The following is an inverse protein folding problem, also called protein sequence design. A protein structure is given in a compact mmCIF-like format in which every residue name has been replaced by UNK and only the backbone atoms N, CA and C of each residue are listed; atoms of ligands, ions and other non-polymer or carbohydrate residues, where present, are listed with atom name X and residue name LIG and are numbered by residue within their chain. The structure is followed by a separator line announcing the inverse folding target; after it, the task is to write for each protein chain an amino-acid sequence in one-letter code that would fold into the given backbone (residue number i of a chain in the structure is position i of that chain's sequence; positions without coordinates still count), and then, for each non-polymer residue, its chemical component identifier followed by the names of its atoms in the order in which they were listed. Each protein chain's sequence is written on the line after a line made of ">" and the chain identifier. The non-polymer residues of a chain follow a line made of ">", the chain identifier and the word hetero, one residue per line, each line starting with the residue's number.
data_IF_767410852475
#
_entry.id   IF_767410852475
#
_cell.length_a   1.000
_cell.length_b   1.000
_cell.length_c   1.000
_cell.angle_alpha   90.00
_cell.angle_beta   90.00
_cell.angle_gamma   90.00
#
_symmetry.space_group_name_H-M   'P 1'
#
loop_
_entity.id
_entity.type
_entity.pdbx_description
1 polymer ?
#
# COMPACT_ATOMS: atom_id res chain seq x y z
N UNK A 1 4.03 7.46 -10.87
CA UNK A 1 3.00 7.50 -9.73
C UNK A 1 2.06 9.27 -9.86
N UNK A 2 0.67 7.85 -10.12
CA UNK A 2 -0.41 9.32 -10.42
C UNK A 2 -1.26 9.72 -9.31
N UNK A 3 -1.76 9.04 -8.36
CA UNK A 3 -2.56 9.42 -7.03
C UNK A 3 -2.49 8.75 -6.01
N UNK A 4 -1.81 9.47 -5.03
CA UNK A 4 -1.63 8.80 -3.41
C UNK A 4 -2.64 8.80 -2.51
N UNK A 5 -3.40 8.30 -1.82
CA UNK A 5 -4.64 8.56 -0.61
C UNK A 5 -3.79 7.84 0.40
N UNK A 6 -3.51 8.97 1.52
CA UNK A 6 -3.08 8.71 2.50
C UNK A 6 -4.24 9.15 3.53
N UNK A 7 -4.95 8.13 4.05
CA UNK A 7 -5.43 8.08 5.45
C UNK A 7 -5.11 7.78 6.52
N UNK A 8 -5.35 8.80 7.59
CA UNK A 8 -4.55 8.40 8.83
C UNK A 8 -5.47 9.47 9.73
N UNK A 9 -5.45 8.82 10.87
CA UNK A 9 -5.73 9.58 12.46
C UNK A 9 -4.76 9.85 12.61
N UNK A 10 -4.14 11.51 12.78
CA UNK A 10 -2.95 11.63 13.49
C UNK A 10 -1.91 12.10 13.00
N UNK A 11 -1.00 10.70 12.86
CA UNK A 11 0.29 10.84 12.54
C UNK A 11 0.45 10.34 10.88
N UNK A 12 -0.72 9.83 10.51
CA UNK A 12 -0.06 9.11 9.36
C UNK A 12 0.59 8.25 9.47
N UNK A 13 0.89 7.48 8.09
CA UNK A 13 1.77 6.38 7.99
C UNK A 13 3.27 6.97 7.78
N UNK A 14 4.19 5.84 8.50
CA UNK A 14 5.76 5.98 8.06
C UNK A 14 6.06 5.33 7.18
N UNK A 15 6.84 5.67 6.38
CA UNK A 15 7.33 5.64 4.64
C UNK A 15 8.46 5.26 4.80
N UNK A 16 8.86 4.09 4.69
CA UNK A 16 10.73 3.89 4.60
C UNK A 16 11.41 4.63 3.13
N UNK A 17 12.91 3.80 2.85
CA UNK A 17 13.16 4.44 1.82
C UNK A 17 13.36 3.73 0.48
N UNK A 18 13.14 3.74 -0.71
CA UNK A 18 13.02 2.85 -1.95
C UNK A 18 11.81 2.45 -1.72
N UNK A 19 10.68 3.49 -1.74
CA UNK A 19 9.24 2.52 -1.83
C UNK A 19 8.40 3.27 -2.63
N UNK A 20 8.03 2.07 -3.89
CA UNK A 20 7.56 2.56 -4.60
C UNK A 20 5.95 2.28 -4.93
N UNK A 21 5.29 3.57 -5.12
CA UNK A 21 3.20 3.58 -4.70
C UNK A 21 3.13 3.60 -5.95
N UNK A 22 2.21 2.67 -6.19
CA UNK A 22 1.45 2.60 -7.68
C UNK A 22 0.18 3.46 -7.31
N UNK A 23 0.03 3.64 -8.91
CA UNK A 23 -1.39 4.87 -8.92
C UNK A 23 -2.23 4.24 -8.17
N UNK A 24 -3.03 4.99 -7.70
CA UNK A 24 -4.55 4.88 -6.89
C UNK A 24 -4.26 4.19 -5.76
N UNK A 25 -3.30 3.83 -5.28
CA UNK A 25 -2.76 2.73 -4.11
C UNK A 25 -3.79 3.72 -2.71
N UNK A 26 -4.08 3.07 -1.70
CA UNK A 26 -4.94 3.93 -0.64
C UNK A 26 -3.84 3.41 0.25
N UNK A 27 -3.05 4.16 1.29
CA UNK A 27 -2.93 3.94 2.86
C UNK A 27 -3.63 4.54 3.80
N UNK A 28 -3.75 3.50 4.60
CA UNK A 28 -4.74 4.30 5.67
C UNK A 28 -4.07 3.68 6.96
N UNK A 29 -4.39 4.69 8.08
CA UNK A 29 -4.26 4.70 9.10
C UNK A 29 -2.50 4.69 9.44
N UNK A 30 -2.17 4.39 10.45
CA UNK A 30 -0.98 4.78 10.66
C UNK A 30 -0.08 3.59 10.67
N UNK A 31 0.14 3.04 9.37
CA UNK A 31 0.45 1.87 9.06
C UNK A 31 2.41 2.18 8.93
N UNK A 32 3.11 1.15 9.18
CA UNK A 32 4.67 1.42 8.67
C UNK A 32 4.96 0.72 7.62
N UNK A 33 5.51 1.15 6.78
CA UNK A 33 5.96 0.60 4.99
C UNK A 33 7.62 0.81 5.61
N UNK A 34 8.18 -0.57 5.36
CA UNK A 34 9.31 -0.64 5.43
C UNK A 34 10.36 -0.13 4.11
N UNK A 35 11.31 -0.70 4.03
CA UNK A 35 12.61 -0.04 2.63
C UNK A 35 12.35 -1.19 2.17
N UNK A 36 12.53 -0.66 0.54
CA UNK A 36 12.37 -1.43 -0.57
C UNK A 36 11.20 -1.99 -0.92
N UNK A 37 10.22 -1.29 -0.57
CA UNK A 37 8.74 -2.23 -0.72
C UNK A 37 8.25 -1.62 -1.76
N UNK A 38 7.56 -2.21 -2.75
CA UNK A 38 6.82 -1.89 -4.03
C UNK A 38 5.13 -2.46 -3.57
N UNK A 39 4.24 -1.13 -3.93
CA UNK A 39 2.56 -1.31 -3.50
C UNK A 39 2.37 -1.16 -4.72
N UNK A 40 1.78 -2.03 -5.24
CA UNK A 40 1.27 -2.02 -6.89
C UNK A 40 -0.01 -1.26 -7.02
N UNK A 41 -0.76 -0.73 -8.07
CA UNK A 41 -1.16 0.20 -8.42
C UNK A 41 -2.81 -0.32 -7.79
N UNK A 42 -3.18 0.73 -7.14
CA UNK A 42 -4.64 0.25 -7.16
C UNK A 42 -5.10 -0.27 -5.41
N UNK A 43 -3.57 -1.04 -4.81
CA UNK A 43 -3.76 -1.68 -3.85
C UNK A 43 -4.10 -0.56 -2.69
N UNK A 44 -4.95 -1.69 -1.58
CA UNK A 44 -5.36 -0.88 -0.01
C UNK A 44 -4.23 -1.32 0.79
N UNK A 45 -3.62 -0.40 1.67
CA UNK A 45 -2.37 -1.02 2.35
C UNK A 45 -3.58 -0.36 3.74
N UNK A 46 -3.15 -1.27 4.78
CA UNK A 46 -4.61 -1.21 6.05
C UNK A 46 -3.50 -2.00 7.37
N UNK A 47 -2.05 -2.37 6.91
CA UNK A 47 -1.83 -2.95 7.64
C UNK A 47 -0.05 -2.55 7.43
N UNK A 48 1.09 -2.72 9.17
CA UNK A 48 2.44 -2.68 8.33
C UNK A 48 3.16 -3.35 7.33
N UNK A 49 3.42 -3.41 6.94
CA UNK A 49 4.40 -3.65 5.77
C UNK A 49 6.46 -4.17 5.32
N UNK A 50 6.34 -5.07 6.01
CA UNK A 50 7.75 -5.00 6.45
C UNK A 50 8.68 -5.12 5.63
N UNK A 51 9.92 -4.95 5.34
CA UNK A 51 11.29 -4.45 3.97
C UNK A 51 11.27 -5.28 3.16
N UNK A 52 11.42 -5.01 2.11
CA UNK A 52 11.61 -5.91 0.82
C UNK A 52 9.92 -6.76 0.33
N UNK A 53 8.97 -6.23 0.52
CA UNK A 53 8.02 -6.73 0.49
C UNK A 53 7.35 -6.41 -0.78
N UNK A 54 6.62 -6.96 -1.53
CA UNK A 54 5.62 -6.41 -2.32
C UNK A 54 4.28 -6.43 -2.28
N UNK A 55 3.43 -5.49 -2.17
CA UNK A 55 1.72 -5.58 -2.51
C UNK A 55 1.12 -5.05 -3.86
N UNK A 56 0.21 -6.57 -3.41
CA UNK A 56 -0.14 -6.29 -4.82
C UNK A 56 -1.91 -6.47 -4.74
N UNK A 57 -2.79 -5.62 -5.56
CA UNK A 57 -4.14 -5.48 -5.34
C UNK A 57 -4.67 -7.32 -6.00
N UNK A 58 -5.02 -7.75 -4.84
CA UNK A 58 -5.88 -9.24 -5.51
C UNK A 58 -6.85 -8.67 -5.75
N UNK A 59 -7.23 -9.15 -6.78
CA UNK A 59 -8.74 -8.89 -7.39
C UNK A 59 -9.60 -10.14 -6.92
N UNK A 60 -10.75 -9.91 -6.86
CA UNK A 60 -11.78 -10.83 -6.09
C UNK A 60 -11.93 -11.90 -7.11
N UNK A 61 -11.97 -13.62 -6.95
CA UNK A 61 -12.08 -14.46 -7.60
C UNK A 61 -13.73 -14.75 -8.02
N UNK A 62 -13.91 -14.46 -9.16
CA UNK A 62 -15.61 -14.54 -9.58
C UNK A 62 -15.28 -16.13 -9.86
N UNK A 63 -16.46 -16.86 -9.19
CA UNK A 63 -16.15 -18.47 -9.69
C UNK A 63 -17.49 -18.52 -10.47
N UNK A 64 -17.45 -18.85 -11.39
CA UNK A 64 -18.40 -19.42 -12.66
C UNK A 64 -18.78 -20.79 -12.41
N UNK A 65 -19.78 -21.07 -12.30
CA UNK A 65 -20.32 -22.68 -12.31
C UNK A 65 -21.00 -22.99 -13.86
#
# INVERSE_FOLDING_TARGET
>A
MDRIILLGGGKGPIIGDNVFIGAGAKIIGNVKIGNNVKIGAGSVVVEDIPDNCTVVMHKPRIIQK
#
